data_IF_717729371359
#
_entry.id   IF_717729371359
#
_cell.length_a   1.000
_cell.length_b   1.000
_cell.length_c   1.000
_cell.angle_alpha   90.00
_cell.angle_beta   90.00
_cell.angle_gamma   90.00
#
_symmetry.space_group_name_H-M   'P 1'
#
loop_
_entity.id
_entity.type
_entity.pdbx_description
1 polymer ?
#
# COMPACT_ATOMS: atom_id res chain seq x y z
N UNK A 1 -24.44 18.93 3.65
CA UNK A 1 -23.11 19.28 3.05
C UNK A 1 -22.54 18.27 3.39
N UNK A 2 -22.13 17.10 2.77
CA UNK A 2 -21.44 15.89 2.81
C UNK A 2 -20.00 15.91 2.15
N UNK A 3 -19.23 16.30 2.91
CA UNK A 3 -17.34 16.78 2.63
C UNK A 3 -16.85 15.38 3.32
N UNK A 4 -17.03 14.40 2.36
CA UNK A 4 -15.58 13.26 1.98
C UNK A 4 -14.80 13.76 1.47
N UNK A 5 -13.45 14.17 1.14
CA UNK A 5 -12.47 13.29 1.44
C UNK A 5 -11.51 13.82 1.93
N UNK A 6 -10.69 12.79 3.07
CA UNK A 6 -9.26 13.65 3.61
C UNK A 6 -8.81 12.60 3.67
N UNK A 7 -7.64 12.26 2.49
CA UNK A 7 -6.77 11.33 2.54
C UNK A 7 -5.66 11.03 1.67
N UNK A 8 -4.63 11.08 2.01
CA UNK A 8 -3.61 11.17 0.96
C UNK A 8 -3.49 10.41 -0.22
N UNK A 9 -2.63 10.59 -1.35
CA UNK A 9 -2.55 9.69 -2.44
C UNK A 9 -0.79 9.64 -2.35
N UNK A 10 -0.75 8.43 -3.08
CA UNK A 10 0.83 8.16 -3.26
C UNK A 10 0.87 7.15 -4.29
N UNK A 11 -0.27 6.32 -4.96
CA UNK A 11 -0.02 5.33 -5.34
C UNK A 11 -1.73 5.46 -6.44
N UNK A 12 -1.76 5.36 -7.88
CA UNK A 12 -3.02 4.67 -8.29
C UNK A 12 -2.43 3.47 -9.03
N UNK A 13 -3.58 2.45 -9.46
CA UNK A 13 -3.11 1.44 -10.61
C UNK A 13 -4.58 1.54 -10.57
N UNK A 14 -4.43 0.99 -12.38
CA UNK A 14 -5.29 1.31 -13.59
C UNK A 14 -5.33 -0.19 -13.89
N UNK A 15 -5.73 -1.10 -14.58
CA UNK A 15 -6.02 -2.52 -14.85
C UNK A 15 -7.09 -2.69 -15.55
N UNK A 16 -6.82 -2.75 -17.17
CA UNK A 16 -7.55 -3.11 -18.07
C UNK A 16 -7.55 -4.88 -18.63
N UNK A 17 -8.32 -5.53 -18.42
CA UNK A 17 -8.03 -7.01 -18.54
C UNK A 17 -8.75 -7.82 -19.66
N UNK A 18 -8.13 -8.16 -20.54
CA UNK A 18 -8.52 -9.17 -21.87
C UNK A 18 -7.27 -9.75 -22.58
N UNK A 19 -6.22 -10.48 -22.16
CA UNK A 19 -5.14 -11.27 -22.35
C UNK A 19 -3.78 -10.59 -23.47
N UNK A 20 -2.48 -10.55 -22.65
CA UNK A 20 -1.48 -9.83 -24.31
C UNK A 20 -1.77 -8.41 -23.02
N UNK A 21 -0.23 -7.70 -22.91
CA UNK A 21 -0.39 -6.19 -21.88
C UNK A 21 0.55 -5.81 -22.27
N UNK A 22 0.13 -4.52 -22.35
CA UNK A 22 0.88 -3.35 -22.49
C UNK A 22 1.29 -3.16 -20.75
N UNK A 23 2.34 -3.33 -20.29
CA UNK A 23 2.82 -2.45 -18.75
C UNK A 23 3.65 -1.07 -18.85
N UNK A 24 3.23 -0.21 -18.03
CA UNK A 24 3.94 0.87 -17.70
C UNK A 24 3.95 1.53 -16.26
N UNK A 25 4.91 1.35 -16.05
CA UNK A 25 5.13 2.09 -14.41
C UNK A 25 5.82 3.10 -14.58
N UNK A 26 5.30 4.21 -13.62
CA UNK A 26 5.28 5.73 -14.36
C UNK A 26 5.92 6.24 -12.61
N UNK A 27 7.59 6.51 -12.62
CA UNK A 27 7.58 7.96 -12.45
C UNK A 27 8.83 8.49 -13.08
N UNK A 28 8.60 8.40 -14.46
CA UNK A 28 9.69 8.90 -15.00
C UNK A 28 10.31 10.55 -15.36
N UNK A 29 9.15 10.80 -15.35
CA UNK A 29 8.88 12.42 -15.11
C UNK A 29 9.68 13.13 -14.10
N UNK A 30 9.67 12.67 -12.33
CA UNK A 30 9.81 13.28 -11.20
C UNK A 30 11.45 12.31 -11.30
N UNK A 31 11.70 11.10 -11.87
CA UNK A 31 13.00 10.83 -12.20
C UNK A 31 13.85 11.96 -12.88
N UNK A 32 13.10 11.89 -14.14
CA UNK A 32 14.01 12.93 -15.03
C UNK A 32 14.80 14.31 -14.45
N UNK A 33 13.66 14.72 -14.08
CA UNK A 33 13.53 16.10 -13.09
C UNK A 33 14.51 16.00 -12.53
N UNK A 34 14.41 15.08 -11.40
CA UNK A 34 15.49 14.97 -10.19
C UNK A 34 17.21 14.68 -10.49
N UNK A 35 17.24 14.26 -11.92
CA UNK A 35 18.84 14.14 -12.38
C UNK A 35 19.51 14.84 -13.25
N UNK A 36 18.25 16.61 -12.97
CA UNK A 36 18.59 18.09 -14.16
C UNK A 36 18.48 18.79 -13.31
N UNK A 37 19.40 19.61 -12.79
CA UNK A 37 19.21 21.07 -12.25
C UNK A 37 18.42 22.27 -13.15
N UNK A 38 18.54 22.27 -14.24
CA UNK A 38 18.31 23.26 -15.33
C UNK A 38 16.59 22.67 -15.20
N UNK A 39 16.16 21.02 -15.64
CA UNK A 39 15.03 21.14 -15.77
C UNK A 39 14.34 21.39 -14.37
N UNK A 40 14.50 20.44 -13.34
CA UNK A 40 14.39 21.17 -11.75
C UNK A 40 13.88 22.48 -11.79
N UNK A 41 14.85 23.38 -12.35
CA UNK A 41 14.60 25.50 -11.80
C UNK A 41 13.43 25.25 -12.68
N UNK A 42 13.66 24.76 -13.90
CA UNK A 42 12.18 25.15 -15.13
C UNK A 42 11.60 24.87 -14.91
N UNK A 43 11.05 23.53 -13.97
CA UNK A 43 9.58 23.30 -13.35
C UNK A 43 9.35 24.42 -12.70
N UNK A 44 10.39 23.94 -11.52
CA UNK A 44 9.89 24.79 -9.97
C UNK A 44 9.54 26.35 -10.25
N UNK A 45 9.85 26.96 -11.79
CA UNK A 45 9.58 28.61 -12.50
C UNK A 45 8.15 28.15 -13.23
N UNK A 46 7.69 27.17 -13.36
CA UNK A 46 6.68 26.73 -14.27
C UNK A 46 5.63 27.02 -13.32
N UNK A 47 4.18 27.04 -13.64
CA UNK A 47 3.17 27.00 -12.63
C UNK A 47 2.58 25.26 -13.62
N UNK A 48 3.81 24.58 -13.80
CA UNK A 48 3.29 22.90 -13.71
C UNK A 48 3.09 22.63 -12.68
N UNK A 49 1.96 21.87 -12.13
CA UNK A 49 1.88 20.90 -10.88
C UNK A 49 2.11 19.84 -12.05
N UNK A 50 3.08 18.73 -11.12
CA UNK A 50 3.49 17.44 -11.35
C UNK A 50 2.51 16.34 -11.48
N UNK A 51 1.60 16.21 -10.86
CA UNK A 51 0.25 15.48 -10.84
C UNK A 51 -0.02 15.55 -12.14
N UNK A 52 -0.18 16.79 -12.70
CA UNK A 52 -1.21 16.88 -13.93
C UNK A 52 -0.70 16.27 -15.43
N UNK A 53 1.05 16.84 -15.47
CA UNK A 53 2.03 15.88 -16.30
C UNK A 53 2.02 14.53 -16.22
N UNK A 54 1.60 13.81 -15.01
CA UNK A 54 1.77 12.24 -15.34
C UNK A 54 0.02 12.02 -15.36
N UNK A 55 -1.05 12.79 -15.16
CA UNK A 55 -2.02 12.38 -15.76
C UNK A 55 -2.27 12.60 -17.14
N UNK A 56 -1.59 13.78 -17.67
CA UNK A 56 -1.74 13.36 -18.87
C UNK A 56 -1.00 12.52 -19.99
N UNK A 57 0.19 12.37 -19.28
CA UNK A 57 0.57 10.64 -19.57
C UNK A 57 0.25 9.79 -19.50
N UNK A 58 -0.94 9.30 -18.21
CA UNK A 58 -1.96 8.58 -18.05
C UNK A 58 -2.94 8.64 -19.37
N UNK A 59 -3.06 9.67 -19.88
CA UNK A 59 -4.37 9.88 -20.95
C UNK A 59 -3.56 9.69 -21.99
N UNK A 60 -2.18 9.83 -22.78
CA UNK A 60 -1.63 9.35 -23.61
C UNK A 60 -1.59 8.01 -23.67
N UNK A 61 -1.27 7.25 -22.38
CA UNK A 61 -1.23 5.80 -22.27
C UNK A 61 -2.68 5.11 -22.30
N UNK A 62 -3.73 5.50 -22.06
CA UNK A 62 -5.21 4.93 -22.11
C UNK A 62 -5.72 5.48 -24.42
N UNK A 63 -5.08 6.30 -24.04
CA UNK A 63 -5.26 6.24 -25.40
C UNK A 63 -5.12 5.46 -26.75
N UNK A 64 -3.71 5.17 -26.43
CA UNK A 64 -2.71 4.58 -27.08
C UNK A 64 -2.97 3.04 -26.89
N UNK A 65 -2.65 2.04 -27.78
CA UNK A 65 -2.23 0.48 -27.72
C UNK A 65 -4.68 0.04 -27.27
N UNK A 66 -5.23 0.59 -28.12
CA UNK A 66 -6.14 0.49 -28.78
C UNK A 66 -6.90 -1.26 -29.05
N UNK A 67 -7.60 -1.50 -28.23
CA UNK A 67 -8.11 -3.23 -28.33
C UNK A 67 -6.63 -4.35 -27.83
N UNK A 68 -5.92 -3.63 -26.80
CA UNK A 68 -4.95 -4.27 -26.03
C UNK A 68 -4.97 -3.96 -24.66
N UNK A 69 -5.15 -5.05 -23.65
CA UNK A 69 -5.18 -4.85 -22.17
C UNK A 69 -4.25 -3.70 -21.67
N UNK A 70 -4.09 -3.27 -20.52
CA UNK A 70 -2.89 -2.43 -20.48
C UNK A 70 -3.30 -2.70 -18.60
N UNK A 71 -1.99 -2.21 -18.01
CA UNK A 71 -1.39 -2.21 -16.80
C UNK A 71 -0.77 -0.78 -16.69
N UNK A 72 -1.43 -0.29 -16.07
CA UNK A 72 -0.26 1.47 -15.78
C UNK A 72 -0.49 1.29 -13.83
N UNK A 73 0.43 1.95 -13.62
CA UNK A 73 0.60 2.03 -11.74
C UNK A 73 1.44 3.62 -12.15
N UNK A 74 0.83 4.94 -11.49
CA UNK A 74 0.82 6.17 -11.34
C UNK A 74 1.28 6.25 -10.24
N UNK A 75 2.84 6.94 -9.90
CA UNK A 75 3.38 7.19 -8.27
C UNK A 75 3.09 8.41 -8.02
N UNK A 76 2.31 9.36 -7.75
CA UNK A 76 2.04 10.58 -7.20
C UNK A 76 2.76 10.96 -6.02
N UNK A 77 4.03 11.32 -6.27
CA UNK A 77 5.16 11.45 -4.98
C UNK A 77 5.07 12.59 -3.96
N UNK A 78 5.01 13.92 -5.00
CA UNK A 78 4.82 15.46 -4.57
C UNK A 78 3.11 15.90 -3.93
N UNK A 79 2.47 15.34 -4.37
CA UNK A 79 1.25 15.68 -4.41
C UNK A 79 0.68 16.20 -2.77
N UNK A 80 0.71 15.15 -1.97
CA UNK A 80 0.81 15.19 -0.72
C UNK A 80 2.49 15.01 0.49
N UNK A 81 3.31 14.51 -0.33
CA UNK A 81 4.42 13.88 0.36
C UNK A 81 4.78 14.84 1.78
N UNK A 82 4.92 16.01 1.12
CA UNK A 82 5.62 17.14 2.13
C UNK A 82 4.60 17.91 3.08
N UNK A 83 3.04 18.16 2.38
CA UNK A 83 2.16 18.63 2.84
C UNK A 83 0.98 18.30 2.82
N UNK A 84 -0.12 18.14 3.19
CA UNK A 84 -1.37 18.07 2.92
C UNK A 84 -2.47 18.55 2.32
N UNK A 85 -1.76 20.10 2.46
CA UNK A 85 -2.44 21.73 1.97
C UNK A 85 -2.79 21.43 0.27
N UNK A 86 -1.72 20.41 -0.38
CA UNK A 86 -2.17 20.78 -1.97
C UNK A 86 -3.34 19.34 -2.60
N UNK A 87 -3.76 18.77 -1.28
CA UNK A 87 -4.80 17.73 -1.74
C UNK A 87 -5.68 18.12 -2.57
N UNK A 88 -6.67 19.06 -1.53
CA UNK A 88 -7.79 19.89 -2.04
C UNK A 88 -8.33 20.93 -3.35
N UNK A 89 -6.88 20.97 -3.54
CA UNK A 89 -6.94 21.86 -4.90
C UNK A 89 -6.81 20.67 -6.34
N UNK A 90 -6.06 20.02 -5.76
CA UNK A 90 -6.22 18.62 -6.95
C UNK A 90 -7.55 17.91 -6.66
N UNK A 91 -8.56 17.82 -6.52
CA UNK A 91 -9.51 17.01 -5.89
C UNK A 91 -10.48 17.64 -7.87
N UNK A 92 -10.38 18.87 -7.99
CA UNK A 92 -11.32 19.08 -9.04
C UNK A 92 -10.60 18.94 -10.21
N UNK A 93 -9.21 18.78 -10.42
CA UNK A 93 -8.53 18.03 -11.59
C UNK A 93 -8.70 16.69 -11.79
N UNK A 94 -8.39 16.06 -10.48
CA UNK A 94 -9.01 14.28 -10.43
C UNK A 94 -9.90 14.53 -10.87
N UNK A 95 -10.86 14.86 -10.79
CA UNK A 95 -12.72 14.64 -11.20
C UNK A 95 -12.24 14.96 -12.20
N UNK A 96 -12.08 16.04 -13.08
CA UNK A 96 -12.45 16.37 -14.41
C UNK A 96 -11.65 14.93 -15.27
N UNK A 97 -10.53 14.84 -14.54
CA UNK A 97 -9.69 13.58 -15.42
C UNK A 97 -10.55 12.06 -15.54
N UNK A 98 -11.17 11.99 -14.18
CA UNK A 98 -11.89 11.00 -13.97
C UNK A 98 -13.29 11.18 -14.76
N UNK A 99 -13.98 12.25 -15.30
CA UNK A 99 -15.03 12.36 -15.83
C UNK A 99 -14.77 12.29 -17.19
N UNK A 100 -13.99 12.62 -17.90
CA UNK A 100 -13.26 12.75 -19.58
C UNK A 100 -13.14 11.16 -19.37
N UNK A 101 -12.78 10.42 -18.34
CA UNK A 101 -11.88 9.10 -19.07
C UNK A 101 -13.34 8.26 -18.54
N UNK A 102 -14.16 8.16 -18.30
CA UNK A 102 -15.23 7.82 -17.84
C UNK A 102 -15.77 6.17 -18.88
N UNK A 103 -16.07 6.55 -19.51
CA UNK A 103 -15.87 5.89 -20.66
C UNK A 103 -15.05 4.61 -21.52
N UNK A 104 -13.77 5.28 -20.95
CA UNK A 104 -12.45 4.55 -21.22
C UNK A 104 -12.20 3.76 -20.55
N UNK A 105 -12.54 4.22 -18.82
CA UNK A 105 -12.46 2.92 -17.38
C UNK A 105 -13.52 2.33 -17.06
N UNK A 106 -14.67 2.33 -17.51
CA UNK A 106 -15.73 1.28 -17.26
C UNK A 106 -15.75 0.05 -17.04
N UNK A 107 -14.65 -0.36 -17.96
CA UNK A 107 -14.34 -1.58 -18.17
C UNK A 107 -12.85 -2.19 -17.11
N UNK A 108 -12.51 -1.27 -16.60
CA UNK A 108 -11.21 -1.13 -15.70
C UNK A 108 -11.18 -1.09 -14.32
N UNK A 109 -10.48 -2.37 -13.48
CA UNK A 109 -10.11 -1.59 -12.34
C UNK A 109 -9.14 -0.76 -11.83
N UNK A 110 -9.73 0.33 -11.07
CA UNK A 110 -8.83 1.07 -10.77
C UNK A 110 -8.91 1.40 -9.65
N UNK A 111 -7.35 1.45 -8.83
CA UNK A 111 -7.28 1.59 -7.47
C UNK A 111 -6.44 2.70 -7.29
N UNK A 112 -6.80 3.47 -6.67
CA UNK A 112 -6.16 5.03 -6.19
C UNK A 112 -5.83 4.44 -4.15
N UNK A 113 -5.21 4.60 -3.75
CA UNK A 113 -4.22 3.95 -2.80
C UNK A 113 -3.39 5.07 -2.50
N UNK A 114 -3.00 5.59 -1.31
CA UNK A 114 -1.55 5.78 -0.20
C UNK A 114 -0.79 4.46 -0.01
N UNK A 115 0.34 4.51 0.07
CA UNK A 115 1.33 4.09 0.43
C UNK A 115 1.51 3.76 1.71
N UNK A 116 1.30 5.21 2.75
CA UNK A 116 0.93 5.45 3.90
C UNK A 116 -0.48 6.55 4.23
N UNK A 117 -0.43 6.75 5.59
CA UNK A 117 -1.44 7.75 5.89
C UNK A 117 -0.86 9.28 6.27
N UNK A 118 -1.05 10.61 6.23
CA UNK A 118 -0.36 11.60 6.40
C UNK A 118 0.44 11.55 7.75
N UNK A 119 1.59 12.15 7.42
CA UNK A 119 2.58 12.62 8.17
C UNK A 119 3.25 13.58 8.42
N UNK A 120 2.73 14.39 8.08
CA UNK A 120 3.30 16.10 8.28
C UNK A 120 2.44 16.81 8.55
N UNK A 121 2.75 18.48 8.96
CA UNK A 121 2.07 19.44 8.60
C UNK A 121 1.33 19.21 11.13
N UNK A 122 2.30 18.38 11.59
CA UNK A 122 1.91 18.09 13.15
C UNK A 122 0.77 17.52 13.01
N UNK A 123 0.37 16.12 12.06
CA UNK A 123 -0.98 15.26 12.15
C UNK A 123 -0.55 14.25 13.68
N UNK A 124 0.60 13.36 13.36
CA UNK A 124 1.07 12.49 14.51
C UNK A 124 1.29 13.33 15.78
N UNK A 125 1.19 14.60 16.04
CA UNK A 125 0.74 14.83 17.46
C UNK A 125 -0.60 14.92 18.13
N UNK A 126 -1.42 15.02 17.20
CA UNK A 126 -2.95 14.23 17.58
C UNK A 126 -3.38 12.82 17.70
N UNK A 127 -3.89 12.24 18.39
CA UNK A 127 -4.19 10.30 19.10
C UNK A 127 -4.89 9.99 17.56
N UNK A 128 -5.96 10.47 16.92
CA UNK A 128 -6.37 9.96 15.31
C UNK A 128 -5.10 9.98 14.66
N UNK A 129 -4.40 11.31 14.60
CA UNK A 129 -3.66 11.44 13.23
C UNK A 129 -1.93 10.31 13.14
N UNK A 130 -2.17 9.53 14.47
CA UNK A 130 -1.28 8.54 14.49
C UNK A 130 -2.16 7.18 14.14
N UNK A 131 -3.23 7.02 13.93
CA UNK A 131 -4.22 6.29 13.80
C UNK A 131 -4.01 6.03 11.78
N UNK A 132 -4.50 7.19 11.61
CA UNK A 132 -4.26 7.95 9.94
C UNK A 132 -2.85 7.60 9.32
N UNK A 133 -1.87 7.73 10.49
CA UNK A 133 -0.80 7.48 9.36
C UNK A 133 -0.47 5.79 9.05
N UNK A 134 -0.71 5.17 9.64
CA UNK A 134 -1.11 3.42 9.57
C UNK A 134 -2.05 3.54 8.77
N UNK A 135 -3.09 4.40 8.69
CA UNK A 135 -3.75 3.49 7.71
C UNK A 135 -4.35 4.13 6.42
N UNK A 136 -3.66 4.03 5.43
CA UNK A 136 -3.69 4.90 4.11
C UNK A 136 -5.01 4.37 3.31
N UNK A 137 -5.19 5.31 2.87
CA UNK A 137 -6.81 5.38 2.01
C UNK A 137 -6.41 3.82 1.06
N UNK A 138 -7.21 3.60 0.39
CA UNK A 138 -7.93 3.03 -1.07
C UNK A 138 -9.02 2.62 -1.59
N UNK A 139 -9.00 3.21 -2.43
CA UNK A 139 -10.54 3.69 -3.20
C UNK A 139 -10.66 2.44 -4.25
N UNK A 140 -11.63 1.69 -4.85
CA UNK A 140 -11.51 0.89 -5.69
C UNK A 140 -12.67 0.79 -6.49
N UNK A 141 -12.36 1.09 -7.67
CA UNK A 141 -13.75 0.36 -8.77
C UNK A 141 -13.07 -0.39 -9.34
N UNK A 142 -14.85 -1.30 -9.82
CA UNK A 142 -14.79 -2.39 -10.55
C UNK A 142 -15.47 -1.94 -11.92
N UNK A 143 -15.03 -2.88 -13.16
CA UNK A 143 -15.40 -2.45 -14.27
C UNK A 143 -16.77 -3.13 -13.92
N UNK A 144 -17.77 -2.42 -14.96
CA UNK A 144 -19.41 -2.08 -14.74
C UNK A 144 -19.79 -3.26 -14.59
N UNK A 145 -19.36 -4.16 -15.81
CA UNK A 145 -20.23 -5.54 -16.38
C UNK A 145 -19.76 -6.36 -15.51
N UNK A 146 -18.56 -6.24 -14.26
CA UNK A 146 -18.72 -7.18 -12.80
C UNK A 146 -19.60 -6.63 -11.53
N UNK A 147 -20.19 -5.33 -11.20
CA UNK A 147 -20.79 -4.67 -10.65
C UNK A 147 -22.09 -5.27 -10.05
N UNK A 148 -22.41 -6.03 -10.79
CA UNK A 148 -23.77 -6.56 -10.34
C UNK A 148 -23.34 -8.29 -9.99
N UNK A 149 -22.20 -8.88 -9.91
CA UNK A 149 -21.78 -9.83 -9.75
C UNK A 149 -21.09 -9.91 -8.29
N UNK A 150 -21.16 -11.78 -7.78
CA UNK A 150 -20.93 -11.88 -6.44
C UNK A 150 -19.16 -11.58 -6.26
N UNK A 151 -18.62 -11.14 -7.22
CA UNK A 151 -16.93 -11.06 -6.77
C UNK A 151 -17.19 -9.02 -6.42
N UNK A 152 -18.08 -8.37 -6.68
CA UNK A 152 -18.45 -7.04 -5.76
C UNK A 152 -18.73 -7.11 -4.85
N UNK A 153 -20.09 -7.55 -4.93
CA UNK A 153 -20.20 -8.04 -3.28
C UNK A 153 -19.23 -8.73 -2.06
N UNK A 154 -18.95 -9.63 -2.80
CA UNK A 154 -17.35 -10.06 -1.99
C UNK A 154 -16.17 -9.38 -1.51
N UNK A 155 -16.20 -8.34 -2.68
CA UNK A 155 -15.41 -6.84 -2.21
C UNK A 155 -15.77 -6.10 -1.22
N UNK A 156 -17.33 -5.27 -1.21
CA UNK A 156 -18.16 -4.94 -0.20
C UNK A 156 -18.28 -4.95 0.89
N UNK A 157 -18.33 -6.41 1.35
CA UNK A 157 -18.12 -7.06 2.86
C UNK A 157 -16.44 -6.26 3.53
N UNK A 158 -15.95 -6.34 2.53
CA UNK A 158 -14.61 -5.93 3.27
C UNK A 158 -13.66 -4.80 3.49
N UNK A 159 -14.90 -3.64 3.02
CA UNK A 159 -14.84 -2.46 2.89
C UNK A 159 -14.22 -1.67 4.28
N UNK A 160 -14.53 -1.84 5.53
CA UNK A 160 -14.37 -1.68 7.05
C UNK A 160 -13.81 -2.76 7.33
N UNK A 161 -12.85 -3.63 6.88
CA UNK A 161 -12.29 -4.94 7.39
C UNK A 161 -10.51 -4.36 7.55
N UNK A 162 -10.18 -4.72 8.29
CA UNK A 162 -8.50 -4.71 8.30
C UNK A 162 -8.08 -5.55 7.11
N UNK A 163 -7.53 -4.79 6.35
CA UNK A 163 -6.85 -4.98 5.13
C UNK A 163 -5.02 -4.64 4.69
N UNK A 164 -4.19 -5.45 4.21
CA UNK A 164 -2.86 -5.17 4.34
C UNK A 164 -2.65 -5.07 2.67
N UNK A 165 -1.13 -4.49 2.39
CA UNK A 165 -0.84 -4.48 0.99
C UNK A 165 -0.52 -5.68 0.17
N UNK A 166 -0.47 -6.87 1.23
CA UNK A 166 -0.54 -8.07 0.31
C UNK A 166 -2.13 -8.76 0.37
N UNK A 167 -2.84 -8.14 0.09
CA UNK A 167 -4.13 -8.02 -0.26
C UNK A 167 -4.24 -7.96 -1.36
N UNK A 168 -3.92 -6.47 -1.44
CA UNK A 168 -3.94 -6.16 -2.66
C UNK A 168 -3.21 -6.66 -3.71
N UNK A 169 -1.61 -6.90 -3.77
CA UNK A 169 -0.97 -7.84 -4.08
C UNK A 169 -1.54 -9.11 -4.45
N UNK A 170 -2.31 -9.80 -4.20
CA UNK A 170 -3.29 -11.03 -3.96
C UNK A 170 -3.95 -10.52 -5.38
N UNK A 171 -4.91 -9.28 -4.89
CA UNK A 171 -6.08 -9.13 -5.53
C UNK A 171 -5.92 -8.74 -7.16
N UNK A 172 -4.42 -8.09 -6.97
CA UNK A 172 -4.17 -7.81 -8.56
C UNK A 172 -3.73 -9.30 -8.91
N UNK A 173 -3.16 -10.26 -8.45
CA UNK A 173 -2.71 -11.29 -9.16
C UNK A 173 -4.00 -11.94 -9.58
N UNK A 174 -4.81 -11.91 -8.95
CA UNK A 174 -6.37 -12.88 -8.76
C UNK A 174 -6.80 -12.39 -10.08
N UNK A 175 -7.12 -10.88 -10.61
CA UNK A 175 -7.20 -10.18 -11.37
C UNK A 175 -6.61 -10.41 -12.94
N UNK A 176 -5.75 -10.85 -12.92
CA UNK A 176 -4.72 -10.88 -14.34
C UNK A 176 -4.35 -12.64 -14.48
N UNK A 177 -4.30 -13.15 -13.32
CA UNK A 177 -3.95 -14.85 -13.66
C UNK A 177 -5.08 -15.73 -13.50
N UNK A 178 -5.97 -15.42 -12.34
CA UNK A 178 -7.10 -16.02 -11.58
C UNK A 178 -8.54 -16.26 -12.68
N UNK A 179 -9.16 -15.32 -12.01
CA UNK A 179 -10.29 -14.93 -12.16
C UNK A 179 -10.93 -14.52 -13.64
N UNK A 180 -10.16 -14.19 -14.82
CA UNK A 180 -10.28 -14.25 -16.44
C UNK A 180 -10.39 -15.55 -16.90
N UNK A 181 -10.17 -16.46 -16.22
CA UNK A 181 -10.08 -17.96 -16.23
C UNK A 181 -11.91 -18.23 -15.82
N UNK A 182 -12.31 -17.81 -14.82
CA UNK A 182 -13.58 -17.92 -14.13
C UNK A 182 -14.94 -17.01 -14.65
N UNK A 183 -14.30 -16.16 -15.70
CA UNK A 183 -15.60 -14.87 -15.81
C UNK A 183 -15.60 -13.89 -14.91
N UNK A 184 -14.66 -13.65 -13.69
CA UNK A 184 -14.73 -13.08 -13.01
C UNK A 184 -16.40 -13.59 -11.77
N UNK A 185 -16.20 -14.58 -11.46
CA UNK A 185 -16.96 -15.02 -10.57
C UNK A 185 -17.23 -15.78 -9.62
N UNK A 186 -15.68 -16.33 -9.53
CA UNK A 186 -15.20 -17.33 -8.69
C UNK A 186 -14.75 -16.54 -7.09
N UNK A 187 -15.86 -16.71 -6.54
CA UNK A 187 -15.29 -15.95 -5.20
C UNK A 187 -15.12 -16.76 -3.67
N UNK A 188 -14.68 -18.18 -3.83
CA UNK A 188 -14.78 -19.41 -3.30
C UNK A 188 -13.06 -19.50 -2.41
N UNK A 189 -13.20 -19.45 -0.99
CA UNK A 189 -11.65 -19.22 -0.79
C UNK A 189 -10.36 -20.33 -1.75
N UNK A 190 -9.45 -19.32 -1.42
CA UNK A 190 -8.29 -19.51 -2.63
C UNK A 190 -7.31 -19.06 -1.70
N UNK A 191 -6.15 -19.80 -1.15
CA UNK A 191 -4.93 -20.00 -1.12
C UNK A 191 -4.00 -19.56 -2.26
N UNK A 192 -3.61 -18.11 -1.62
CA UNK A 192 -2.49 -17.58 -2.99
C UNK A 192 -1.19 -17.71 -3.43
N UNK A 193 -0.82 -18.35 -2.31
CA UNK A 193 0.79 -19.17 -2.53
C UNK A 193 1.10 -20.08 -3.60
N UNK A 194 2.08 -20.13 -4.42
CA UNK A 194 3.02 -18.73 -4.00
C UNK A 194 2.92 -17.77 -4.76
N UNK A 195 1.54 -17.11 -5.33
CA UNK A 195 1.84 -16.09 -5.92
C UNK A 195 1.21 -14.60 -5.08
N UNK A 196 1.36 -14.79 -4.07
CA UNK A 196 1.17 -13.99 -2.94
C UNK A 196 0.67 -14.29 -1.58
N UNK A 197 1.37 -13.31 -0.58
CA UNK A 197 1.18 -13.86 0.67
C UNK A 197 0.29 -13.65 1.49
N UNK A 198 -1.16 -12.66 0.79
CA UNK A 198 -1.94 -12.19 1.26
C UNK A 198 -3.61 -12.67 0.19
N UNK A 199 -4.65 -12.64 0.87
CA UNK A 199 -6.01 -12.80 0.47
C UNK A 199 -6.72 -12.06 -0.73
N UNK A 200 -7.01 -12.13 -1.99
CA UNK A 200 -7.46 -11.65 -2.83
C UNK A 200 -9.12 -10.99 -1.99
N UNK A 201 -9.20 -9.79 -2.82
CA UNK A 201 -10.08 -8.63 -2.21
C UNK A 201 -11.32 -9.60 -2.75
N UNK A 202 -11.54 -10.60 -4.07
CA UNK A 202 -12.48 -10.74 -5.02
C UNK A 202 -12.85 -12.28 -4.12
N UNK A 203 -12.30 -12.43 -2.96
CA UNK A 203 -12.56 -14.27 -2.57
C UNK A 203 -13.18 -14.07 -1.24
N UNK A 204 -13.82 -14.94 -0.69
CA UNK A 204 -13.97 -15.31 0.68
C UNK A 204 -12.61 -15.33 1.50
N UNK A 205 -12.85 -14.47 2.26
CA UNK A 205 -11.72 -14.78 3.66
C UNK A 205 -11.93 -15.64 4.51
N UNK A 206 -10.38 -16.31 5.07
CA UNK A 206 -11.06 -17.43 6.02
C UNK A 206 -10.00 -16.76 7.27
N UNK A 207 -11.02 -17.19 8.66
CA UNK A 207 -9.90 -16.94 9.92
C UNK A 207 -10.47 -15.24 10.65
N UNK A 208 -10.05 -15.21 11.63
CA UNK A 208 -10.01 -13.59 12.36
C UNK A 208 -8.97 -12.59 11.86
N UNK A 209 -9.34 -11.74 11.19
CA UNK A 209 -8.04 -10.33 10.73
C UNK A 209 -7.88 -9.50 11.68
N UNK A 210 -6.59 -9.37 12.53
CA UNK A 210 -6.11 -8.80 13.38
C UNK A 210 -4.42 -8.65 13.36
N UNK A 211 -3.78 -7.99 14.04
CA UNK A 211 -2.62 -7.76 13.85
C UNK A 211 -1.70 -8.64 14.48
N UNK A 212 -2.59 -9.83 15.27
CA UNK A 212 -1.59 -10.93 15.63
C UNK A 212 -2.15 -11.85 14.06
N UNK A 213 -2.95 -11.98 13.49
CA UNK A 213 -3.45 -13.16 12.49
C UNK A 213 -3.02 -12.59 11.18
N UNK A 214 -2.15 -11.22 10.74
CA UNK A 214 -1.88 -10.75 9.43
C UNK A 214 -0.69 -10.53 9.87
N UNK A 215 0.42 -10.43 8.45
CA UNK A 215 1.88 -10.29 8.71
C UNK A 215 2.19 -8.91 8.52
N UNK A 216 1.44 -7.97 9.92
CA UNK A 216 1.47 -6.29 9.91
C UNK A 216 2.16 -6.24 11.16
N UNK A 217 3.57 -5.96 11.04
CA UNK A 217 4.66 -5.51 12.06
C UNK A 217 3.96 -4.35 13.14
N UNK A 218 4.74 -4.94 13.95
CA UNK A 218 3.80 -3.84 15.69
C UNK A 218 3.43 -2.71 15.49
N UNK A 219 4.62 -1.81 15.20
CA UNK A 219 5.07 -0.54 14.91
C UNK A 219 3.75 -0.10 13.83
N UNK A 220 2.87 -0.98 12.97
CA UNK A 220 2.22 -0.30 11.89
C UNK A 220 0.78 -1.06 12.32
N UNK A 221 0.48 -1.58 13.23
CA UNK A 221 -0.39 -2.05 13.87
C UNK A 221 -1.96 -0.75 14.38
N UNK A 222 -2.35 -0.90 13.45
CA UNK A 222 -3.66 0.01 14.17
C UNK A 222 -4.45 0.08 15.05
N UNK A 223 -4.27 -1.28 15.94
CA UNK A 223 -4.73 -1.58 17.44
C UNK A 223 -4.14 -0.96 18.39
N UNK A 224 -4.19 0.26 19.17
CA UNK A 224 -3.51 0.19 19.93
C UNK A 224 -3.32 -0.70 21.21
N UNK A 225 -1.89 -0.83 21.73
CA UNK A 225 -2.33 -1.48 23.16
C UNK A 225 -1.87 -0.53 24.08
N UNK A 226 -1.59 -1.21 25.50
CA UNK A 226 -2.04 -0.11 26.57
C UNK A 226 -0.09 -0.19 26.85
N UNK A 227 1.04 0.55 26.54
CA UNK A 227 2.03 0.45 26.61
C UNK A 227 2.73 0.83 28.28
N UNK A 228 3.51 0.61 28.34
CA UNK A 228 4.41 1.05 29.77
C UNK A 228 6.07 1.28 29.39
N UNK A 229 6.24 2.46 29.67
CA UNK A 229 7.44 3.44 30.06
C UNK A 229 8.44 2.82 30.57
N UNK A 230 9.70 2.11 30.24
CA UNK A 230 10.74 1.64 31.19
C UNK A 230 11.49 2.32 30.84
N UNK A 231 12.01 2.67 32.47
CA UNK A 231 12.63 3.98 32.38
C UNK A 231 14.21 3.33 32.73
N UNK A 232 13.66 2.12 33.63
CA UNK A 232 14.84 1.41 34.52
C UNK A 232 15.71 0.90 33.04
N UNK A 233 17.14 0.89 32.94
CA UNK A 233 18.11 0.69 32.53
C UNK A 233 18.35 -0.67 32.17
N UNK A 234 18.64 -1.74 33.43
CA UNK A 234 18.74 -2.69 33.62
C UNK A 234 17.80 -3.75 33.57
N UNK A 235 16.18 -3.33 33.18
CA UNK A 235 15.24 -3.91 32.89
C UNK A 235 15.06 -3.74 31.47
N UNK A 236 15.50 -2.88 30.81
CA UNK A 236 15.37 -2.88 29.41
C UNK A 236 16.39 -3.62 28.82
N UNK A 237 17.87 -3.53 29.46
CA UNK A 237 18.69 -4.61 28.64
C UNK A 237 18.32 -6.34 29.35
N UNK A 238 17.53 -6.65 30.49
CA UNK A 238 17.47 -7.68 30.79
C UNK A 238 16.16 -8.09 29.70
N UNK A 239 15.41 -7.81 29.03
CA UNK A 239 14.21 -7.66 28.31
C UNK A 239 14.46 -7.73 26.90
N UNK A 240 15.27 -6.80 26.51
CA UNK A 240 16.02 -7.19 25.45
C UNK A 240 16.68 -8.30 24.99
N UNK A 241 17.63 -8.92 25.97
CA UNK A 241 18.44 -10.15 26.15
C UNK A 241 17.48 -11.68 26.52
N UNK A 242 16.47 -11.40 26.77
CA UNK A 242 15.27 -12.38 26.97
C UNK A 242 14.27 -12.23 25.66
N UNK A 243 14.20 -11.03 24.52
CA UNK A 243 13.55 -11.58 23.53
C UNK A 243 14.26 -12.02 22.36
N UNK A 244 15.79 -12.05 22.73
CA UNK A 244 16.85 -12.52 21.77
C UNK A 244 16.52 -13.75 21.88
N UNK A 245 17.30 -14.57 23.27
CA UNK A 245 17.05 -15.47 23.83
C UNK A 245 15.69 -16.03 23.13
N UNK A 246 14.80 -15.96 23.24
CA UNK A 246 13.34 -16.15 23.09
C UNK A 246 13.16 -16.95 20.99
N UNK A 247 13.82 -15.23 20.50
CA UNK A 247 13.95 -15.58 18.99
C UNK A 247 14.81 -16.70 18.83
N UNK A 248 15.99 -16.81 19.10
CA UNK A 248 16.96 -17.96 18.46
C UNK A 248 16.14 -19.29 19.40
N UNK A 249 15.48 -19.43 20.09
CA UNK A 249 14.66 -20.60 20.36
C UNK A 249 13.17 -21.03 19.36
N UNK A 250 13.06 -20.19 18.93
CA UNK A 250 12.05 -20.15 17.68
C UNK A 250 12.68 -20.36 17.01
N UNK A 251 13.39 -19.57 16.08
CA UNK A 251 14.12 -20.17 15.28
C UNK A 251 14.87 -21.75 15.15
N UNK A 252 15.08 -22.19 15.99
CA UNK A 252 15.58 -23.14 15.86
C UNK A 252 14.46 -24.47 16.28
N UNK A 253 13.81 -24.22 16.85
CA UNK A 253 12.41 -24.62 16.38
C UNK A 253 11.58 -25.11 15.36
N UNK A 254 11.82 -23.53 14.74
CA UNK A 254 11.32 -23.93 12.99
C UNK A 254 12.36 -24.74 12.13
N UNK A 255 13.16 -24.81 12.55
CA UNK A 255 14.75 -25.31 11.55
C UNK A 255 14.89 -24.73 11.11
N UNK A 256 15.34 -23.11 11.54
CA UNK A 256 15.97 -22.21 10.68
C UNK A 256 17.42 -21.92 11.00
N UNK A 257 17.93 -22.96 11.92
CA UNK A 257 19.35 -22.48 12.57
C UNK A 257 19.98 -22.39 11.53
N UNK A 258 20.25 -23.43 10.26
CA UNK A 258 21.53 -23.29 9.50
C UNK A 258 20.91 -22.19 8.51
N UNK A 259 19.99 -21.69 8.35
CA UNK A 259 19.92 -20.14 7.36
C UNK A 259 20.06 -18.89 8.23
N UNK A 260 19.37 -18.68 9.18
CA UNK A 260 19.67 -17.64 9.86
C UNK A 260 20.94 -17.19 11.05
N UNK A 261 21.03 -16.52 10.83
CA UNK A 261 22.21 -16.52 12.02
C UNK A 261 21.96 -16.51 14.10
N UNK A 262 22.46 -16.50 14.44
CA UNK A 262 22.40 -16.46 16.29
C UNK A 262 22.29 -15.38 15.99
N UNK A 263 21.54 -14.72 17.16
CA UNK A 263 20.85 -13.26 17.15
C UNK A 263 21.40 -13.44 18.47
N UNK A 264 21.80 -11.92 18.45
CA UNK A 264 22.49 -11.33 19.95
C UNK A 264 22.36 -9.88 19.92
N UNK A 265 21.98 -9.46 21.48
CA UNK A 265 21.46 -8.24 22.09
C UNK A 265 22.40 -7.43 21.50
N UNK A 266 22.51 -6.56 20.82
CA UNK A 266 23.09 -4.95 20.84
C UNK A 266 22.73 -3.68 21.87
N UNK A 267 21.85 -3.23 21.50
CA UNK A 267 20.89 -2.41 22.15
C UNK A 267 20.12 -1.67 21.89
N UNK A 268 18.89 -1.21 22.82
CA UNK A 268 18.16 -0.42 22.82
C UNK A 268 17.83 0.32 22.11
N UNK A 269 17.30 0.87 20.79
CA UNK A 269 17.04 2.29 20.29
C UNK A 269 15.76 3.15 20.40
N UNK A 270 15.56 4.52 21.07
CA UNK A 270 14.58 5.17 20.33
C UNK A 270 14.80 5.74 19.43
N UNK A 271 14.10 4.82 18.50
CA UNK A 271 13.79 6.05 17.03
C UNK A 271 11.99 5.39 16.66
N UNK A 272 11.70 6.77 16.47
CA UNK A 272 10.51 7.27 16.12
C UNK A 272 9.27 6.87 16.85
N UNK A 273 8.03 7.86 17.04
CA UNK A 273 7.38 7.72 18.82
C UNK A 273 6.42 7.08 18.47
N UNK A 274 6.10 6.60 19.74
CA UNK A 274 5.10 5.33 20.59
C UNK A 274 5.33 3.78 20.04
N UNK A 275 6.24 3.45 20.71
CA UNK A 275 6.52 2.23 20.79
C UNK A 275 6.44 0.95 19.62
N UNK A 276 7.95 1.06 19.16
CA UNK A 276 8.35 -0.78 19.20
C UNK A 276 10.14 0.51 19.98
N UNK A 277 10.17 -0.12 20.63
CA UNK A 277 11.80 -0.24 20.69
C UNK A 277 12.51 -1.19 20.28
N UNK A 278 13.18 -0.82 18.75
CA UNK A 278 13.91 -1.32 18.18
C UNK A 278 15.39 -2.11 18.99
N UNK A 279 14.92 -3.03 18.95
CA UNK A 279 15.76 -3.81 19.39
C UNK A 279 16.60 -4.24 18.21
N UNK A 280 18.21 -3.71 18.24
CA UNK A 280 18.92 -4.31 16.56
C UNK A 280 19.50 -5.86 16.67
N UNK A 281 18.97 -6.34 15.70
CA UNK A 281 19.36 -7.59 15.73
C UNK A 281 19.70 -7.74 14.32
N UNK A 282 21.25 -8.53 14.59
CA UNK A 282 21.66 -8.24 12.85
C UNK A 282 21.03 -9.58 11.77
N UNK A 283 21.46 -9.34 10.59
CA UNK A 283 20.98 -9.43 9.32
C UNK A 283 20.01 -10.98 9.72
N UNK A 284 18.94 -10.97 9.31
CA UNK A 284 18.13 -12.10 10.13
C UNK A 284 18.52 -13.41 9.53
N UNK A 285 17.92 -13.88 8.20
CA UNK A 285 18.35 -15.27 7.49
C UNK A 285 19.45 -14.91 6.23
N UNK A 286 20.30 -15.15 5.68
CA UNK A 286 20.75 -15.33 4.53
C UNK A 286 19.45 -16.32 3.53
N UNK A 287 18.99 -15.56 2.22
CA UNK A 287 18.02 -16.32 1.67
C UNK A 287 19.22 -16.97 0.54
N UNK A 288 18.98 -18.62 0.70
CA UNK A 288 20.13 -19.08 -0.64
C UNK A 288 18.82 -18.80 -2.10
#
# INVERSE_FOLDING_TARGET
>A
MNNPIKSFFCAQVVIDVDRRYALVVYRPFPLRIAKSKSLKQIFENSCSERHLEMLEYLQKFIESYSGMPKIAQLWLTELAHNSMKNLYHADEQFLDFFKRNKEKLKDAFVFLMGDHGPRTDGIESVPLGRYETNNPLLIVTVPERYRTREIHNEMRKKAYQLMTPLDLHATLMDIVKLQPRRNFSDISYRNMQPLSKGSSLLREWRGERNCRSLPIAPQYCLCHYDKTVISDEELREELGRFLVKHLNKELERAGLSSTCYEQEYDYVSWRYCEISKEINIRKLCVST
#
